data_IF_244327872219
#
_entry.id   IF_244327872219
#
_cell.length_a   1.000
_cell.length_b   1.000
_cell.length_c   1.000
_cell.angle_alpha   90.00
_cell.angle_beta   90.00
_cell.angle_gamma   90.00
#
_symmetry.space_group_name_H-M   'P 1'
#
loop_
_entity.id
_entity.type
_entity.pdbx_description
1 polymer ?
#
# COMPACT_ATOMS: atom_id res chain seq x y z
N UNK A 1 -21.35 8.30 8.92
CA UNK A 1 -21.34 7.67 7.43
C UNK A 1 -20.43 6.45 7.74
N UNK A 2 -20.78 5.30 7.16
CA UNK A 2 -20.07 4.16 7.12
C UNK A 2 -18.51 4.42 7.09
N UNK A 3 -17.90 3.61 8.10
CA UNK A 3 -16.27 4.06 7.51
C UNK A 3 -15.88 3.20 5.99
N UNK A 4 -16.74 2.45 5.07
CA UNK A 4 -16.27 1.94 3.94
C UNK A 4 -16.74 2.90 2.70
N UNK A 5 -17.90 4.34 3.45
CA UNK A 5 -17.56 5.43 2.95
C UNK A 5 -17.16 6.31 2.86
N UNK A 6 -16.04 6.44 3.81
CA UNK A 6 -14.99 7.45 4.52
C UNK A 6 -13.55 7.33 4.14
N UNK A 7 -13.63 5.40 3.67
CA UNK A 7 -12.64 5.06 2.88
C UNK A 7 -12.80 5.12 1.49
N UNK A 8 -13.51 4.94 1.02
CA UNK A 8 -13.47 5.38 -0.43
C UNK A 8 -13.69 7.02 -1.07
N UNK A 9 -14.09 7.78 -0.18
CA UNK A 9 -13.95 9.17 0.01
C UNK A 9 -12.65 9.64 0.07
N UNK A 10 -11.64 9.08 1.50
CA UNK A 10 -10.26 9.42 1.08
C UNK A 10 -9.62 9.05 0.47
N UNK A 11 -9.80 7.76 -0.87
CA UNK A 11 -8.96 6.81 -1.55
C UNK A 11 -8.92 8.14 -2.98
N UNK A 12 -10.24 8.58 -3.32
CA UNK A 12 -10.46 9.52 -4.23
C UNK A 12 -9.94 10.87 -3.61
N UNK A 13 -9.42 11.21 -2.65
CA UNK A 13 -8.98 12.30 -2.17
C UNK A 13 -7.31 12.25 -2.33
N UNK A 14 -7.14 11.29 -2.13
CA UNK A 14 -5.69 10.88 -2.64
C UNK A 14 -5.16 11.08 -4.15
N UNK A 15 -6.29 10.39 -4.30
CA UNK A 15 -6.04 10.69 -6.40
C UNK A 15 -5.86 11.94 -6.92
N UNK A 16 -6.88 12.89 -6.17
CA UNK A 16 -7.12 14.19 -6.61
C UNK A 16 -6.00 15.00 -6.41
N UNK A 17 -5.33 14.71 -4.93
CA UNK A 17 -4.14 15.41 -4.36
C UNK A 17 -3.26 15.30 -5.19
N UNK A 18 -2.61 14.10 -5.29
CA UNK A 18 -1.34 13.05 -6.23
C UNK A 18 -1.53 14.25 -8.08
N UNK A 19 -2.79 13.70 -8.93
CA UNK A 19 -3.09 14.41 -10.09
C UNK A 19 -2.30 15.70 -10.02
N UNK A 20 -3.08 16.76 -8.63
CA UNK A 20 -3.12 18.06 -9.07
C UNK A 20 -1.52 18.02 -8.71
N UNK A 21 -0.85 17.46 -7.46
CA UNK A 21 0.42 17.77 -7.03
C UNK A 21 1.73 17.51 -8.16
N UNK A 22 1.95 15.96 -8.78
CA UNK A 22 2.43 15.46 -9.54
C UNK A 22 2.43 15.43 -10.92
N UNK A 23 1.31 15.78 -11.38
CA UNK A 23 0.64 15.78 -12.84
C UNK A 23 -0.28 14.24 -12.91
N UNK A 24 -0.94 14.14 -14.31
CA UNK A 24 -1.78 13.30 -15.04
C UNK A 24 -0.58 12.15 -15.02
N UNK A 25 -1.51 10.71 -14.76
CA UNK A 25 -0.42 9.44 -14.76
C UNK A 25 -0.12 9.32 -16.23
N UNK A 26 -0.27 10.14 -17.12
CA UNK A 26 0.05 9.81 -18.68
C UNK A 26 1.29 10.26 -18.35
N UNK A 27 1.74 11.58 -17.62
CA UNK A 27 3.46 11.52 -17.15
C UNK A 27 4.01 11.36 -16.22
N UNK A 28 3.47 10.48 -15.30
CA UNK A 28 4.44 9.98 -14.26
C UNK A 28 3.88 8.30 -13.84
N UNK A 29 3.74 7.17 -14.26
CA UNK A 29 3.73 5.61 -13.75
C UNK A 29 3.79 5.45 -12.65
N UNK A 30 3.64 4.40 -12.30
CA UNK A 30 3.33 3.51 -10.61
C UNK A 30 4.59 3.28 -10.48
N UNK A 31 6.03 2.89 -10.70
CA UNK A 31 7.05 2.95 -11.07
C UNK A 31 8.14 3.85 -9.76
N UNK A 32 7.47 5.48 -9.68
CA UNK A 32 8.02 6.01 -8.84
C UNK A 32 7.59 6.23 -7.37
N UNK A 33 6.11 5.69 -7.23
CA UNK A 33 5.36 5.62 -5.82
C UNK A 33 6.02 4.78 -5.62
N UNK A 34 6.40 3.00 -5.89
CA UNK A 34 6.74 1.89 -5.28
C UNK A 34 8.16 2.01 -4.97
N UNK A 35 8.95 2.63 -6.33
CA UNK A 35 10.62 3.26 -5.28
C UNK A 35 10.50 4.04 -3.94
N UNK A 36 9.50 4.83 -3.82
CA UNK A 36 8.85 5.38 -2.83
C UNK A 36 8.88 4.73 -1.39
N UNK A 37 7.69 4.12 -1.54
CA UNK A 37 6.92 3.08 -0.78
C UNK A 37 8.09 1.83 0.15
N UNK A 38 9.44 1.12 -0.87
CA UNK A 38 10.81 0.99 -0.46
C UNK A 38 11.10 1.71 0.58
N UNK A 39 11.39 3.17 0.37
CA UNK A 39 12.19 4.02 1.39
C UNK A 39 10.73 3.82 2.67
N UNK A 40 9.63 4.45 2.46
CA UNK A 40 9.23 4.69 4.03
C UNK A 40 8.53 3.66 4.68
N UNK A 41 8.44 2.34 3.95
CA UNK A 41 8.55 0.92 4.64
C UNK A 41 10.01 0.60 5.52
N UNK A 42 10.97 1.25 5.09
CA UNK A 42 12.13 0.87 5.71
C UNK A 42 12.23 2.42 6.91
N UNK A 43 11.69 3.69 6.74
CA UNK A 43 11.56 4.35 7.81
C UNK A 43 10.16 3.92 8.86
N UNK A 44 9.63 3.10 8.22
CA UNK A 44 8.99 3.09 9.00
C UNK A 44 9.06 1.88 10.34
N UNK A 45 9.67 0.72 9.67
CA UNK A 45 10.18 -0.78 10.45
C UNK A 45 11.71 -0.07 11.46
N UNK A 46 12.37 1.54 10.90
CA UNK A 46 13.26 1.84 11.81
C UNK A 46 13.16 2.78 12.43
N UNK A 47 11.98 3.77 12.66
CA UNK A 47 11.50 4.88 13.76
C UNK A 47 11.39 4.21 15.06
N UNK A 48 12.00 4.50 15.71
CA UNK A 48 11.78 4.29 17.27
C UNK A 48 10.99 5.27 17.83
N UNK A 49 10.36 6.27 17.44
CA UNK A 49 9.12 7.08 17.72
C UNK A 49 7.76 6.40 16.91
N UNK A 50 6.90 5.59 17.99
CA UNK A 50 5.41 5.21 17.85
C UNK A 50 4.61 6.29 17.53
N UNK A 51 4.82 7.50 17.40
CA UNK A 51 4.08 8.58 16.91
C UNK A 51 4.41 8.48 15.23
N UNK A 52 5.47 9.04 15.02
CA UNK A 52 6.20 8.88 13.85
C UNK A 52 6.45 7.44 12.90
N UNK A 53 6.44 6.45 13.85
CA UNK A 53 6.20 5.34 12.90
C UNK A 53 4.77 5.04 12.32
N UNK A 54 3.70 5.37 13.10
CA UNK A 54 2.69 5.36 12.97
C UNK A 54 2.53 6.51 11.25
N UNK A 55 3.14 7.54 11.60
CA UNK A 55 2.87 7.99 10.00
C UNK A 55 3.84 7.63 8.70
N UNK A 56 4.42 7.01 9.45
CA UNK A 56 5.41 6.53 8.29
C UNK A 56 4.47 5.34 7.52
N UNK A 57 3.85 4.06 8.00
CA UNK A 57 3.15 3.05 7.96
C UNK A 57 1.95 4.02 7.25
N UNK A 58 1.34 5.01 7.58
CA UNK A 58 0.43 6.19 6.72
C UNK A 58 1.11 6.39 5.44
N UNK A 59 2.13 6.45 5.40
CA UNK A 59 2.90 6.94 3.98
C UNK A 59 2.63 5.82 2.73
N UNK A 60 3.25 4.42 3.66
CA UNK A 60 2.76 3.13 2.73
C UNK A 60 1.69 3.13 1.97
N UNK A 61 0.48 3.41 2.86
CA UNK A 61 -1.05 3.42 2.33
C UNK A 61 -0.90 4.64 1.35
N UNK A 62 -0.40 5.56 1.75
CA UNK A 62 -0.67 6.52 0.26
C UNK A 62 -0.02 6.36 -1.14
N UNK A 63 1.35 6.07 -0.76
CA UNK A 63 1.63 5.45 -2.11
C UNK A 63 1.28 4.18 -2.96
N UNK A 64 1.19 3.02 -1.94
CA UNK A 64 0.32 1.80 -2.39
C UNK A 64 -1.19 2.66 -3.40
N UNK A 65 -1.59 3.64 -3.04
CA UNK A 65 -3.08 4.30 -3.65
C UNK A 65 -2.34 4.94 -4.69
N UNK A 66 -1.40 5.86 -4.76
CA UNK A 66 -0.75 6.50 -5.78
C UNK A 66 -0.20 5.24 -7.09
N UNK A 67 0.35 4.77 -6.97
CA UNK A 67 0.56 2.98 -7.38
C UNK A 67 -0.46 2.33 -8.24
N UNK A 68 -1.70 2.08 -7.35
CA UNK A 68 -2.55 1.76 -8.03
C UNK A 68 -3.25 2.69 -8.75
N UNK A 69 -3.51 3.70 -8.28
CA UNK A 69 -3.80 4.48 -9.68
C UNK A 69 -3.52 5.05 -11.16
N UNK A 70 -1.70 4.65 -10.82
CA UNK A 70 -1.12 5.53 -12.07
C UNK A 70 -0.77 4.26 -12.74
N UNK A 71 -0.99 3.10 -12.30
CA UNK A 71 -1.30 1.66 -12.84
C UNK A 71 -2.66 1.72 -13.52
N UNK A 72 -3.52 2.75 -13.68
CA UNK A 72 -4.95 2.06 -14.24
C UNK A 72 -5.70 1.46 -13.40
N UNK A 73 -5.35 1.07 -11.89
CA UNK A 73 -6.41 0.49 -11.53
C UNK A 73 -7.34 1.37 -10.40
N UNK A 74 -8.78 1.05 -10.41
CA UNK A 74 -9.92 1.52 -9.62
C UNK A 74 -9.33 1.37 -8.24
N UNK A 75 -10.12 1.66 -7.57
CA UNK A 75 -9.94 1.46 -6.28
C UNK A 75 -10.79 -0.42 -6.55
N UNK A 76 -11.71 -0.58 -6.96
CA UNK A 76 -12.35 -2.15 -7.05
C UNK A 76 -11.22 -3.21 -7.86
N UNK A 77 -10.52 -2.91 -8.75
CA UNK A 77 -9.40 -3.60 -8.93
C UNK A 77 -8.57 -3.68 -8.15
N UNK A 78 -7.71 -2.98 -7.19
CA UNK A 78 -6.85 -3.08 -6.35
C UNK A 78 -7.54 -3.56 -4.80
N UNK A 79 -9.01 -3.96 -4.71
CA UNK A 79 -9.92 -4.59 -4.38
C UNK A 79 -9.78 -5.88 -4.46
N UNK A 80 -10.02 -6.20 -6.04
CA UNK A 80 -10.22 -7.64 -6.19
C UNK A 80 -8.72 -8.30 -6.19
N UNK A 81 -7.92 -7.65 -6.47
CA UNK A 81 -6.23 -8.50 -6.49
C UNK A 81 -5.67 -8.41 -5.27
N UNK A 82 -6.18 -7.52 -4.03
CA UNK A 82 -5.87 -7.89 -2.43
C UNK A 82 -6.99 -8.83 -2.06
N UNK A 83 -8.50 -9.24 -2.52
CA UNK A 83 -8.65 -10.62 -2.51
C UNK A 83 -8.06 -12.05 -2.81
N UNK A 84 -8.00 -11.85 -4.64
CA UNK A 84 -6.91 -12.82 -4.92
C UNK A 84 -6.28 -13.00 -3.95
N UNK A 85 -4.96 -12.06 -4.12
CA UNK A 85 -3.81 -12.45 -3.02
C UNK A 85 -4.30 -13.08 -1.57
N UNK A 86 -5.34 -12.60 -0.78
CA UNK A 86 -5.62 -12.99 0.56
C UNK A 86 -5.98 -14.54 0.56
N UNK A 87 -6.82 -15.11 -0.75
CA UNK A 87 -7.05 -16.37 -0.50
C UNK A 87 -5.96 -17.16 -1.01
N UNK A 88 -4.74 -17.04 -1.64
CA UNK A 88 -3.67 -17.43 -2.06
C UNK A 88 -2.74 -17.11 -0.93
N UNK A 89 -2.47 -16.52 0.07
CA UNK A 89 -2.26 -16.46 1.03
C UNK A 89 -2.57 -17.49 2.17
N UNK A 90 -4.02 -17.71 2.48
CA UNK A 90 -4.76 -18.65 2.87
C UNK A 90 -4.39 -20.08 2.69
N UNK A 91 -4.23 -20.03 1.45
CA UNK A 91 -3.80 -21.44 0.80
C UNK A 91 -2.58 -22.20 0.89
N UNK A 92 -1.31 -21.15 1.37
CA UNK A 92 0.13 -21.36 1.48
C UNK A 92 0.22 -22.37 2.86
N UNK A 93 1.65 -22.88 2.95
CA UNK A 93 2.08 -23.32 4.34
C UNK A 93 2.94 -21.82 5.07
N UNK A 94 2.56 -21.62 6.07
CA UNK A 94 3.70 -20.57 6.68
C UNK A 94 4.86 -20.86 7.60
N UNK A 95 6.05 -20.55 7.80
CA UNK A 95 7.13 -20.12 8.77
C UNK A 95 6.27 -19.93 9.93
N UNK A 96 7.23 -20.55 11.00
CA UNK A 96 7.57 -20.56 12.26
C UNK A 96 7.52 -18.89 12.57
N UNK A 97 6.86 -17.77 12.92
CA UNK A 97 7.39 -16.43 13.17
C UNK A 97 8.58 -16.50 14.38
N UNK A 98 9.55 -15.77 14.27
CA UNK A 98 10.84 -15.25 15.04
C UNK A 98 11.18 -13.67 15.32
N UNK A 99 10.26 -13.22 16.52
CA UNK A 99 10.48 -12.00 16.85
C UNK A 99 9.97 -11.00 15.96
N UNK A 100 10.82 -10.01 14.92
CA UNK A 100 9.79 -9.13 14.17
C UNK A 100 10.40 -9.05 13.11
N UNK A 101 10.63 -10.29 12.90
CA UNK A 101 11.66 -11.00 10.98
C UNK A 101 10.39 -11.28 10.31
N UNK A 102 10.20 -11.27 8.90
CA UNK A 102 9.36 -11.62 8.09
C UNK A 102 9.13 -12.90 7.91
N UNK A 103 8.17 -13.35 8.37
CA UNK A 103 7.52 -14.72 7.89
C UNK A 103 7.22 -15.26 6.72
N UNK A 104 8.17 -16.00 6.05
CA UNK A 104 7.78 -16.34 4.98
C UNK A 104 7.21 -17.62 4.71
N UNK A 105 6.45 -18.17 3.31
CA UNK A 105 5.83 -19.32 2.79
C UNK A 105 6.63 -20.17 2.51
N UNK A 106 6.73 -21.44 3.22
CA UNK A 106 7.62 -22.77 2.61
C UNK A 106 7.60 -22.62 1.03
N UNK A 107 8.76 -22.75 0.31
CA UNK A 107 8.26 -22.83 -1.15
C UNK A 107 8.86 -24.08 -1.01
N UNK A 108 7.77 -24.77 -1.91
CA UNK A 108 7.91 -25.89 -2.56
C UNK A 108 8.65 -25.82 -3.99
#
# INVERSE_FOLDING_TARGET
MSVAIDFLNFTEACRQWSESTFGPREMRGPVGPLKHLEKEAREAYTEPDPEKQREEIADTMFLVLDAAWRAGMTLADLTAECNKKLVKNKSRTWGAPTGDEPVEHVRG
#
